data_IF_571165776793
#
_entry.id   IF_571165776793
#
_cell.length_a   1.000
_cell.length_b   1.000
_cell.length_c   1.000
_cell.angle_alpha   90.00
_cell.angle_beta   90.00
_cell.angle_gamma   90.00
#
_symmetry.space_group_name_H-M   'P 1'
#
loop_
_entity.id
_entity.type
_entity.pdbx_description
1 polymer ?
#
# COMPACT_ATOMS: atom_id res chain seq x y z
N UNK A 1 -2.27 -23.20 13.39
CA UNK A 1 -1.59 -22.54 12.10
C UNK A 1 -1.78 -20.93 12.08
N UNK A 2 -0.75 -19.76 11.64
CA UNK A 2 -0.81 -18.39 12.04
C UNK A 2 -1.99 -18.22 11.06
N UNK A 3 -2.91 -17.52 11.35
CA UNK A 3 -3.87 -16.91 10.52
C UNK A 3 -2.77 -15.72 9.50
N UNK A 4 -3.05 -16.63 8.38
CA UNK A 4 -2.49 -15.87 7.03
C UNK A 4 -2.62 -14.43 7.21
N UNK A 5 -1.85 -13.59 7.06
CA UNK A 5 -1.92 -11.98 7.58
C UNK A 5 -2.28 -11.42 6.34
N UNK A 6 -2.96 -10.32 6.35
CA UNK A 6 -3.44 -9.30 5.65
C UNK A 6 -2.11 -9.17 4.89
N UNK A 7 -1.83 -9.03 3.38
CA UNK A 7 -0.54 -8.33 2.85
C UNK A 7 -0.52 -7.54 2.11
N UNK A 8 0.63 -6.75 1.53
CA UNK A 8 0.66 -5.70 0.67
C UNK A 8 1.63 -5.71 0.11
N UNK A 9 1.89 -6.00 -0.82
CA UNK A 9 3.05 -5.63 -1.53
C UNK A 9 3.58 -4.21 -2.44
N UNK A 10 4.22 -3.50 -2.42
CA UNK A 10 4.64 -2.47 -3.23
C UNK A 10 5.81 -2.66 -4.47
N UNK A 11 5.21 -1.79 -5.27
CA UNK A 11 6.11 -1.82 -6.37
C UNK A 11 6.47 -0.95 -7.12
N UNK A 12 7.99 -0.57 -7.36
CA UNK A 12 8.57 0.75 -8.45
C UNK A 12 8.18 0.26 -9.66
N UNK A 13 7.57 1.41 -10.60
CA UNK A 13 7.41 1.31 -11.74
C UNK A 13 8.26 2.36 -12.29
N UNK A 14 9.76 2.64 -12.50
CA UNK A 14 10.29 3.74 -13.61
C UNK A 14 10.11 3.42 -14.98
N UNK A 15 9.74 4.86 -15.41
CA UNK A 15 9.65 4.62 -17.45
C UNK A 15 10.44 3.97 -17.62
N UNK A 16 10.34 2.97 -18.78
CA UNK A 16 11.33 2.07 -19.40
C UNK A 16 11.73 0.96 -18.73
N UNK A 17 11.74 0.50 -17.56
CA UNK A 17 11.95 -0.21 -16.59
C UNK A 17 11.13 -1.33 -16.59
N UNK A 18 11.47 -2.81 -15.97
CA UNK A 18 10.20 -3.57 -15.38
C UNK A 18 9.76 -3.10 -14.10
N UNK A 19 8.68 -3.86 -13.87
CA UNK A 19 8.22 -3.27 -12.37
C UNK A 19 9.03 -3.78 -11.54
N UNK A 20 9.28 -3.53 -10.93
CA UNK A 20 10.73 -3.66 -9.17
C UNK A 20 9.57 -4.05 -7.89
N UNK A 21 9.53 -5.59 -7.74
CA UNK A 21 8.95 -5.22 -5.98
C UNK A 21 9.75 -4.76 -4.57
N UNK A 22 9.24 -3.79 -3.81
CA UNK A 22 9.95 -3.04 -2.95
C UNK A 22 9.81 -3.77 -1.79
N UNK A 23 11.49 -4.39 -0.91
CA UNK A 23 11.40 -4.91 -0.28
C UNK A 23 12.47 -4.01 0.80
N UNK A 24 12.35 -4.96 2.28
CA UNK A 24 12.62 -3.77 3.42
C UNK A 24 14.21 -3.30 2.79
N UNK A 25 14.60 -2.07 3.06
CA UNK A 25 16.59 -1.45 2.49
C UNK A 25 16.48 -1.15 0.93
N UNK A 26 15.14 -1.77 0.22
CA UNK A 26 15.44 -1.09 -1.31
C UNK A 26 14.61 0.23 -1.49
N UNK A 27 14.90 0.66 -2.22
CA UNK A 27 14.54 2.06 -2.97
C UNK A 27 13.68 2.38 -4.38
N UNK A 28 12.93 3.57 -4.35
CA UNK A 28 12.34 3.46 -5.59
C UNK A 28 13.14 5.03 -6.29
N UNK A 29 12.75 5.32 -7.16
CA UNK A 29 13.78 6.38 -8.12
C UNK A 29 12.51 7.32 -7.95
N UNK A 30 12.86 8.44 -7.83
CA UNK A 30 12.59 9.75 -7.86
C UNK A 30 11.81 9.74 -8.99
N UNK A 31 10.26 10.40 -9.23
CA UNK A 31 9.67 10.82 -10.15
C UNK A 31 9.00 8.93 -10.76
N UNK A 32 9.35 8.31 -10.31
CA UNK A 32 8.63 6.85 -10.64
C UNK A 32 7.43 6.91 -9.59
N UNK A 33 6.83 5.78 -10.45
CA UNK A 33 5.62 5.29 -9.49
C UNK A 33 5.45 4.19 -8.76
N UNK A 34 4.88 4.03 -7.55
CA UNK A 34 4.46 3.10 -6.73
C UNK A 34 3.08 2.56 -7.61
N UNK A 35 3.39 1.10 -7.64
CA UNK A 35 1.85 0.12 -7.65
C UNK A 35 1.47 -0.63 -6.52
N UNK A 36 0.94 -1.46 -6.13
CA UNK A 36 0.19 -2.07 -5.14
C UNK A 36 -0.52 -3.31 -5.72
N UNK A 37 -0.05 -4.70 -5.02
CA UNK A 37 -1.14 -5.64 -4.93
C UNK A 37 -1.02 -6.25 -3.46
N UNK A 38 -2.53 -6.18 -3.43
CA UNK A 38 -3.55 -7.22 -2.18
C UNK A 38 -3.43 -7.97 -1.57
N UNK A 39 -3.53 -8.81 -1.25
CA UNK A 39 -4.51 -10.22 -0.51
C UNK A 39 -4.74 -10.35 0.97
N UNK A 40 -5.83 -10.84 1.37
CA UNK A 40 -6.31 -11.08 2.66
C UNK A 40 -7.30 -12.24 2.78
N UNK A 41 -6.91 -12.87 3.99
CA UNK A 41 -8.05 -14.19 3.88
C UNK A 41 -9.42 -13.49 4.70
N UNK A 42 -10.58 -14.22 4.87
CA UNK A 42 -11.64 -13.72 5.95
C UNK A 42 -11.46 -13.58 7.41
N UNK A 43 -11.81 -12.71 7.80
CA UNK A 43 -12.97 -12.24 7.53
C UNK A 43 -12.51 -10.44 6.33
N UNK A 44 -11.18 -10.19 6.15
CA UNK A 44 -10.77 -9.16 5.44
C UNK A 44 -11.18 -9.00 4.24
N UNK A 45 -12.27 -8.59 3.78
CA UNK A 45 -12.77 -8.09 1.99
C UNK A 45 -12.15 -6.72 1.98
N UNK A 46 -11.95 -5.85 1.90
CA UNK A 46 -11.30 -4.48 1.89
C UNK A 46 -9.90 -4.03 1.87
N UNK A 47 -9.67 -3.33 1.65
CA UNK A 47 -8.30 -2.86 1.60
C UNK A 47 -8.39 -1.09 1.09
N UNK A 48 -7.73 -0.66 2.24
CA UNK A 48 -7.71 1.20 1.58
C UNK A 48 -5.95 1.42 1.95
N UNK A 49 -5.55 2.37 1.14
CA UNK A 49 -4.01 2.76 1.07
C UNK A 49 -4.10 4.18 1.04
N UNK A 50 -2.61 4.70 2.33
CA UNK A 50 -2.26 5.93 2.15
C UNK A 50 -1.21 6.08 1.64
N UNK A 51 -0.63 7.20 0.84
CA UNK A 51 0.57 7.11 0.83
C UNK A 51 0.98 8.35 1.15
N UNK A 52 2.11 8.90 2.20
CA UNK A 52 2.21 10.28 2.52
C UNK A 52 3.60 10.25 1.91
N UNK A 53 4.22 11.16 0.85
CA UNK A 53 5.49 11.28 0.08
C UNK A 53 5.71 12.89 -0.21
N UNK A 54 6.98 13.77 0.49
CA UNK A 54 7.27 15.15 -0.12
C UNK A 54 6.32 15.80 0.55
N UNK A 55 5.38 15.84 1.30
CA UNK A 55 3.80 16.89 1.70
C UNK A 55 2.70 16.65 0.94
N UNK A 56 3.15 15.70 -0.22
CA UNK A 56 2.02 15.02 -0.84
C UNK A 56 1.07 13.92 0.37
N UNK A 57 -0.37 13.85 0.37
CA UNK A 57 -0.67 12.93 1.33
C UNK A 57 -2.22 12.61 0.39
N UNK A 58 -2.26 11.25 -0.14
CA UNK A 58 -3.26 10.71 -0.84
C UNK A 58 -3.68 9.32 -0.12
N UNK A 59 -5.09 9.41 -0.30
CA UNK A 59 -5.92 8.01 0.39
C UNK A 59 -6.66 7.00 -1.09
N UNK A 60 -6.50 6.11 -1.27
CA UNK A 60 -7.36 5.31 -2.10
C UNK A 60 -7.83 3.96 -1.31
N UNK A 61 -8.89 3.69 -2.71
CA UNK A 61 -10.03 2.50 -2.18
C UNK A 61 -11.11 3.33 -1.42
N UNK A 62 -12.08 2.22 -0.77
CA UNK A 62 -11.58 1.12 -0.58
C UNK A 62 -11.57 -0.14 -1.99
N UNK A 63 -10.75 -0.92 -2.22
CA UNK A 63 -10.73 -2.00 -3.02
C UNK A 63 -10.74 -2.80 -2.66
N UNK A 64 -11.70 -4.00 -2.95
CA UNK A 64 -12.44 -5.46 -2.90
C UNK A 64 -11.00 -6.71 -2.96
N UNK A 65 -10.85 -7.44 -2.17
CA UNK A 65 -10.38 -8.53 -2.08
C UNK A 65 -10.96 -9.81 -2.42
N UNK A 66 -10.22 -10.58 -3.20
CA UNK A 66 -11.34 -11.57 -3.42
C UNK A 66 -11.20 -13.07 -2.16
N UNK A 67 -10.94 -12.74 -0.86
CA UNK A 67 -11.29 -13.61 -0.28
C UNK A 67 -10.01 -15.15 -0.44
N UNK A 68 -9.64 -15.38 -1.14
CA UNK A 68 -9.22 -16.99 -1.47
C UNK A 68 -7.82 -16.89 -0.74
N UNK A 69 -8.02 -17.53 0.01
CA UNK A 69 -6.20 -17.81 0.59
C UNK A 69 -5.11 -17.60 0.01
N UNK A 70 -4.17 -16.70 0.26
CA UNK A 70 -3.15 -16.99 -0.41
C UNK A 70 -2.93 -16.03 -2.03
N UNK A 71 -4.42 -15.71 -2.20
CA UNK A 71 -4.19 -14.84 -3.76
C UNK A 71 -3.82 -12.85 -3.12
N UNK A 72 -3.04 -12.53 -4.29
CA UNK A 72 -3.10 -11.14 -4.40
C UNK A 72 -3.28 -11.02 -5.47
N UNK A 73 -3.70 -9.98 -5.24
CA UNK A 73 -4.45 -8.97 -6.94
C UNK A 73 -3.64 -7.57 -6.90
N UNK A 74 -3.32 -7.32 -8.05
CA UNK A 74 -2.60 -6.29 -8.10
C UNK A 74 -4.05 -4.79 -8.10
N UNK A 75 -3.95 -3.81 -7.21
CA UNK A 75 -5.33 -2.79 -6.83
C UNK A 75 -4.71 -1.80 -7.94
N UNK A 76 -5.93 -1.18 -8.41
CA UNK A 76 -6.02 -0.23 -9.94
C UNK A 76 -5.72 0.63 -9.45
N UNK A 77 -4.23 0.79 -8.84
CA UNK A 77 -3.90 2.16 -7.97
C UNK A 77 -2.41 2.53 -8.17
N UNK A 78 -1.73 3.44 -9.10
CA UNK A 78 -0.75 4.32 -9.28
C UNK A 78 -0.64 4.82 -8.24
N UNK A 79 -0.01 5.40 -7.78
CA UNK A 79 0.77 6.94 -6.98
C UNK A 79 2.06 7.50 -7.85
N UNK A 80 2.02 8.68 -7.97
CA UNK A 80 3.39 9.24 -8.74
C UNK A 80 4.19 9.57 -7.39
N UNK A 81 5.20 9.42 -7.06
CA UNK A 81 6.22 10.34 -6.36
C UNK A 81 6.61 11.19 -6.36
N UNK A 82 6.49 12.30 -5.35
CA UNK A 82 6.84 14.02 -5.97
C UNK A 82 8.72 13.45 -5.90
N UNK A 83 9.03 14.34 -7.07
CA UNK A 83 10.06 14.89 -7.38
C UNK A 83 10.88 15.42 -5.83
N UNK A 84 11.80 14.61 -5.37
CA UNK A 84 12.63 15.12 -4.00
C UNK A 84 11.87 14.72 -2.69
N UNK A 85 11.00 14.01 -2.93
CA UNK A 85 10.52 13.16 -1.94
C UNK A 85 11.83 12.57 -1.46
N UNK A 86 12.37 12.34 -0.35
CA UNK A 86 13.15 11.27 0.61
C UNK A 86 12.99 9.82 0.76
N UNK A 87 11.35 9.70 1.39
CA UNK A 87 10.82 8.56 1.84
C UNK A 87 9.37 9.00 1.57
N UNK A 88 8.84 7.81 1.32
CA UNK A 88 7.39 7.70 1.10
C UNK A 88 6.64 6.61 1.97
N UNK A 89 5.86 7.08 3.18
CA UNK A 89 5.19 6.49 3.99
C UNK A 89 3.62 5.89 3.55
N UNK A 90 3.86 4.46 3.13
CA UNK A 90 2.50 3.52 2.75
C UNK A 90 1.61 3.02 4.08
N UNK A 91 0.72 3.42 4.32
CA UNK A 91 0.01 3.34 5.11
C UNK A 91 -1.28 1.58 4.63
N UNK A 92 -1.44 0.90 4.55
CA UNK A 92 -2.73 -0.17 4.32
C UNK A 92 -3.58 -0.46 5.48
N UNK A 93 -4.89 -0.50 5.04
CA UNK A 93 -5.78 -0.60 6.57
C UNK A 93 -7.04 -1.74 5.64
N UNK A 94 -6.93 -2.97 6.45
CA UNK A 94 -7.71 -4.16 5.76
C UNK A 94 -9.04 -4.35 7.05
N UNK A 95 -10.26 -4.39 6.50
CA UNK A 95 -11.26 -4.79 7.23
C UNK A 95 -12.61 -5.61 6.43
N UNK A 96 -13.00 -5.83 6.85
CA UNK A 96 -14.35 -6.53 6.42
C UNK A 96 -15.62 -5.96 5.95
N UNK A 97 -15.65 -4.25 6.42
CA UNK A 97 -16.08 -3.39 5.93
C UNK A 97 -15.57 -1.85 5.26
N UNK A 98 -16.01 -1.74 3.79
CA UNK A 98 -15.46 -0.56 3.25
C UNK A 98 -15.19 0.82 4.73
N UNK A 99 -16.13 1.26 4.61
CA UNK A 99 -15.87 2.62 5.39
C UNK A 99 -15.18 2.17 6.88
N UNK A 100 -14.97 1.33 7.86
CA UNK A 100 -14.16 1.18 8.64
C UNK A 100 -12.57 1.00 7.94
N UNK A 101 -12.31 0.54 6.69
CA UNK A 101 -10.69 0.92 6.31
C UNK A 101 -10.35 2.57 6.15
N UNK A 102 -11.78 3.29 4.94
CA UNK A 102 -11.15 4.05 5.17
C UNK A 102 -11.43 5.56 6.61
N UNK A 103 -12.18 4.83 7.45
CA UNK A 103 -12.29 5.87 8.90
C UNK A 103 -10.55 6.03 9.37
N UNK A 104 -9.96 4.21 9.24
CA UNK A 104 -9.04 3.93 10.06
C UNK A 104 -7.59 4.57 9.75
N UNK A 105 -7.88 5.15 8.39
CA UNK A 105 -6.60 5.97 7.67
C UNK A 105 -7.17 7.66 7.96
N UNK A 106 -8.00 8.05 8.41
CA UNK A 106 -8.29 9.24 8.65
C UNK A 106 -7.81 9.31 10.03
N UNK A 107 -7.12 8.45 11.30
CA UNK A 107 -6.62 8.67 12.33
C UNK A 107 -7.99 8.31 13.36
N UNK A 108 -9.05 7.77 12.98
CA UNK A 108 -9.81 6.80 13.74
C UNK A 108 -9.52 5.56 14.48
N UNK A 109 -9.47 5.69 15.24
CA UNK A 109 -9.17 3.99 15.87
C UNK A 109 -10.68 2.89 15.90
N UNK A 110 -10.31 2.06 14.87
CA UNK A 110 -11.72 1.18 14.44
C UNK A 110 -12.03 -0.36 15.08
N UNK A 111 -12.38 -1.00 15.28
CA UNK A 111 -12.26 -1.81 15.46
C UNK A 111 -12.35 -3.03 14.63
N UNK A 112 -11.93 -4.45 14.53
CA UNK A 112 -11.93 -5.26 13.47
C UNK A 112 -11.23 -4.52 11.93
N UNK A 113 -10.11 -3.56 12.10
CA UNK A 113 -9.46 -3.43 11.19
C UNK A 113 -7.66 -3.81 11.64
N UNK A 114 -6.84 -4.34 10.48
CA UNK A 114 -5.50 -4.40 10.55
C UNK A 114 -4.85 -3.54 9.82
N UNK A 115 -4.43 -2.92 10.42
CA UNK A 115 -2.98 -1.62 10.03
C UNK A 115 -1.39 -2.34 9.58
N UNK A 116 -1.41 -2.03 8.56
CA UNK A 116 -0.05 -2.45 7.74
C UNK A 116 0.67 -0.98 7.19
N UNK A 117 1.70 -1.07 7.76
CA UNK A 117 2.62 0.39 7.67
C UNK A 117 4.48 0.13 6.96
N UNK A 118 4.18 0.62 6.06
CA UNK A 118 5.66 0.02 5.31
C UNK A 118 6.61 1.60 4.76
N UNK A 119 7.51 1.51 5.13
CA UNK A 119 8.11 2.87 4.70
C UNK A 119 9.40 2.76 3.17
N UNK A 120 9.24 3.20 2.43
CA UNK A 120 9.78 3.31 1.15
C UNK A 120 11.08 4.44 0.99
N UNK A 121 11.63 4.00 1.02
CA UNK A 121 13.21 4.62 0.40
C UNK A 121 12.78 5.29 -0.49
N UNK A 122 12.79 6.87 -0.70
CA UNK A 122 13.11 7.29 -2.65
C UNK A 122 14.38 7.83 -2.65
N UNK A 123 15.19 7.03 -3.64
CA UNK A 123 16.66 7.59 -3.54
C UNK A 123 17.17 8.43 -3.63
N UNK A 124 17.95 9.45 -3.33
CA UNK A 124 18.76 10.37 -3.45
C UNK A 124 19.16 10.37 -4.60
N UNK A 125 19.16 10.67 -6.12
CA UNK A 125 20.26 10.60 -7.02
C UNK A 125 21.31 11.99 -6.80
N UNK A 126 22.52 11.44 -6.81
CA UNK A 126 23.44 10.45 -5.83
C UNK A 126 23.61 11.96 -4.54
#
# INVERSE_FOLDING_TARGET
>A
PPLAQPVLRVFCAAPGQSLRELRTGTACTPGATLAFAAGARPPYTHVAVRVRAGGHDEVNGPFALSGKAGEERPLELTVALPTGADMAEITATFSQHPDATLTALRGGGTEGVVVLRQEVRVKDSP
#
